data_IF_139090927925
#
_entry.id   IF_139090927925
#
_cell.length_a   1.000
_cell.length_b   1.000
_cell.length_c   1.000
_cell.angle_alpha   90.00
_cell.angle_beta   90.00
_cell.angle_gamma   90.00
#
_symmetry.space_group_name_H-M   'P 1'
#
loop_
_entity.id
_entity.type
_entity.pdbx_description
1 polymer ?
#
# COMPACT_ATOMS: atom_id res chain seq x y z
N UNK A 1 12.26 -18.71 -24.56
CA UNK A 1 12.18 -17.02 -25.36
C UNK A 1 11.97 -16.34 -23.87
N UNK A 2 12.99 -15.59 -23.79
CA UNK A 2 12.92 -15.07 -22.61
C UNK A 2 12.26 -13.67 -23.04
N UNK A 3 11.01 -13.11 -21.99
CA UNK A 3 10.57 -12.19 -22.44
C UNK A 3 11.58 -10.54 -22.23
N UNK A 4 11.38 -9.62 -23.24
CA UNK A 4 12.31 -8.48 -22.84
C UNK A 4 12.02 -7.23 -22.01
N UNK A 5 12.45 -6.18 -21.41
CA UNK A 5 12.19 -5.66 -20.29
C UNK A 5 11.03 -4.85 -20.63
N UNK A 6 10.70 -4.46 -21.56
CA UNK A 6 9.92 -3.31 -22.25
C UNK A 6 8.46 -4.13 -22.37
N UNK A 7 8.56 -5.51 -22.38
CA UNK A 7 6.82 -6.57 -22.81
C UNK A 7 5.91 -6.04 -21.80
N UNK A 8 4.99 -5.84 -22.66
CA UNK A 8 3.75 -5.27 -21.78
C UNK A 8 3.24 -6.20 -20.79
N UNK A 9 3.62 -7.56 -20.96
CA UNK A 9 2.90 -8.67 -19.89
C UNK A 9 3.87 -8.26 -18.40
N UNK A 10 5.03 -7.93 -19.05
CA UNK A 10 5.95 -8.14 -17.61
C UNK A 10 5.46 -6.80 -17.08
N UNK A 11 5.60 -5.36 -18.14
CA UNK A 11 4.96 -3.59 -17.50
C UNK A 11 4.20 -4.14 -16.65
N UNK A 12 2.94 -4.44 -16.59
CA UNK A 12 1.60 -4.65 -15.99
C UNK A 12 1.55 -5.71 -14.63
N UNK A 13 2.64 -6.89 -14.55
CA UNK A 13 3.16 -7.26 -13.56
C UNK A 13 4.02 -6.22 -12.35
N UNK A 14 4.64 -6.01 -13.14
CA UNK A 14 5.59 -4.81 -12.43
C UNK A 14 4.74 -3.82 -11.89
N UNK A 15 3.99 -2.74 -12.31
CA UNK A 15 3.02 -2.24 -11.71
C UNK A 15 2.11 -3.00 -10.90
N UNK A 16 1.22 -3.83 -10.78
CA UNK A 16 0.66 -4.50 -9.84
C UNK A 16 1.06 -4.61 -8.50
N UNK A 17 3.05 -5.03 -8.36
CA UNK A 17 3.22 -5.33 -7.63
C UNK A 17 3.73 -3.72 -7.21
N UNK A 18 4.63 -2.55 -7.72
CA UNK A 18 4.55 -1.60 -7.18
C UNK A 18 3.50 -1.04 -6.03
N UNK A 19 1.70 -1.44 -6.99
CA UNK A 19 1.07 -0.87 -5.68
C UNK A 19 1.28 -1.72 -4.24
N UNK A 20 1.42 -3.18 -3.96
CA UNK A 20 1.97 -3.64 -2.75
C UNK A 20 2.69 -2.96 -2.32
N UNK A 21 3.98 -2.68 -2.88
CA UNK A 21 5.19 -1.99 -2.09
C UNK A 21 4.93 -0.74 -2.01
N UNK A 22 4.31 -0.33 -2.50
CA UNK A 22 3.75 1.78 -2.23
C UNK A 22 2.79 1.24 -0.61
N UNK A 23 1.67 0.23 -0.73
CA UNK A 23 0.91 0.16 0.25
C UNK A 23 1.48 -0.50 1.48
N UNK A 24 2.56 -1.30 1.43
CA UNK A 24 3.27 -2.20 2.74
C UNK A 24 4.49 -0.91 3.16
N UNK A 25 4.87 -0.47 2.23
CA UNK A 25 6.53 -0.06 2.61
C UNK A 25 6.77 1.92 2.53
N UNK A 26 5.43 2.13 1.16
CA UNK A 26 6.00 3.59 1.42
C UNK A 26 5.21 4.28 1.83
N UNK A 27 3.51 4.00 2.08
CA UNK A 27 2.33 4.90 2.57
C UNK A 27 3.28 4.89 4.61
N UNK A 28 3.21 3.59 5.11
CA UNK A 28 3.78 3.67 6.57
C UNK A 28 5.18 4.40 6.76
N UNK A 29 5.97 4.78 5.56
CA UNK A 29 7.10 5.85 6.13
C UNK A 29 7.04 6.94 6.07
N UNK A 30 6.01 7.10 4.81
CA UNK A 30 5.40 8.63 5.01
C UNK A 30 4.65 8.99 5.78
N UNK A 31 3.72 8.21 6.45
CA UNK A 31 2.75 8.66 7.69
C UNK A 31 4.08 8.85 8.87
N UNK A 32 4.45 8.16 8.92
CA UNK A 32 5.95 8.35 10.14
C UNK A 32 7.09 9.45 10.13
N UNK A 33 7.25 9.62 8.91
CA UNK A 33 7.95 10.89 8.16
C UNK A 33 7.19 12.07 8.68
N UNK A 34 5.72 12.06 8.24
CA UNK A 34 4.98 13.58 8.20
C UNK A 34 4.58 13.24 10.11
N UNK A 35 4.54 12.40 10.82
CA UNK A 35 4.55 12.41 12.27
C UNK A 35 5.74 13.06 12.88
N UNK A 36 7.09 12.57 12.87
CA UNK A 36 7.96 13.17 13.14
C UNK A 36 8.41 14.69 12.51
N UNK A 37 8.07 14.80 11.43
CA UNK A 37 7.79 16.75 10.55
C UNK A 37 6.84 17.30 11.80
N UNK A 38 5.61 16.89 12.20
CA UNK A 38 4.66 17.53 13.06
C UNK A 38 5.08 18.08 14.31
N UNK A 39 6.62 16.84 14.79
CA UNK A 39 6.64 17.15 16.55
C UNK A 39 7.53 18.23 16.50
N UNK A 40 8.72 18.16 15.43
CA UNK A 40 9.51 18.76 15.26
C UNK A 40 9.15 20.34 15.02
N UNK A 41 7.75 20.68 14.49
CA UNK A 41 7.14 21.98 13.90
C UNK A 41 6.65 22.17 15.91
N UNK A 42 5.99 21.48 16.56
CA UNK A 42 5.52 21.67 17.92
C UNK A 42 6.88 22.05 18.72
N UNK A 43 8.47 21.89 18.63
CA UNK A 43 9.57 21.93 19.42
C UNK A 43 9.23 20.78 20.21
N UNK A 44 9.51 19.35 19.60
CA UNK A 44 9.60 18.27 20.57
C UNK A 44 10.44 17.83 19.81
N UNK A 45 11.31 17.54 20.71
CA UNK A 45 12.36 16.26 19.96
C UNK A 45 12.39 14.90 19.81
N UNK A 46 12.97 14.79 18.50
CA UNK A 46 12.02 13.11 18.32
C UNK A 46 13.25 12.03 18.12
N UNK A 47 14.51 12.94 18.19
CA UNK A 47 15.97 12.10 18.14
C UNK A 47 15.59 10.66 19.13
N UNK A 48 15.76 9.68 18.52
CA UNK A 48 15.25 8.26 19.59
C UNK A 48 16.99 8.01 20.54
N UNK A 49 16.70 8.09 21.26
CA UNK A 49 17.42 7.38 22.83
C UNK A 49 18.25 6.35 22.19
N UNK A 50 19.55 6.49 22.12
CA UNK A 50 20.39 5.34 21.74
C UNK A 50 21.09 4.64 23.26
N UNK A 51 20.39 3.59 23.32
CA UNK A 51 20.36 2.45 24.59
C UNK A 51 21.93 1.70 23.99
N UNK A 52 22.66 1.81 25.60
CA UNK A 52 24.02 1.43 25.12
C UNK A 52 23.99 0.07 24.86
N UNK A 53 25.15 -0.69 23.78
CA UNK A 53 25.50 -2.03 23.11
C UNK A 53 25.88 -2.80 24.39
N UNK A 54 24.82 -3.80 24.79
CA UNK A 54 25.73 -5.01 25.67
C UNK A 54 27.08 -5.70 25.24
N UNK A 55 27.29 -6.31 23.68
CA UNK A 55 27.92 -6.59 23.34
C UNK A 55 29.60 -5.98 23.76
N UNK A 56 29.36 -4.43 23.92
CA UNK A 56 30.22 -3.77 24.08
C UNK A 56 30.53 -3.28 25.40
N UNK A 57 29.47 -3.29 25.99
CA UNK A 57 29.63 -2.80 27.70
C UNK A 57 28.70 -4.10 28.26
N UNK A 58 29.53 -5.31 28.53
CA UNK A 58 29.03 -6.34 29.23
C UNK A 58 28.34 -5.90 30.53
N UNK A 59 29.11 -5.08 31.80
CA UNK A 59 29.12 -4.60 32.58
C UNK A 59 27.71 -3.65 32.96
N UNK A 60 27.53 -3.18 32.02
CA UNK A 60 26.58 -1.66 32.71
C UNK A 60 24.77 -2.41 32.43
N UNK A 61 24.21 -2.40 32.96
CA UNK A 61 22.73 -2.78 33.63
C UNK A 61 21.84 -2.13 32.24
N UNK A 62 21.82 -1.06 31.80
CA UNK A 62 20.96 -0.20 30.92
C UNK A 62 21.35 -0.75 29.26
N UNK A 63 22.18 -1.76 29.09
CA UNK A 63 22.81 -1.71 28.00
C UNK A 63 22.13 -2.97 27.25
N UNK A 64 21.50 -3.00 26.24
CA UNK A 64 20.80 -4.19 25.36
C UNK A 64 21.13 -4.86 24.39
N UNK A 65 20.91 -5.99 24.41
CA UNK A 65 21.71 -6.63 23.34
C UNK A 65 20.43 -6.23 21.88
N UNK A 66 21.53 -5.47 20.62
CA UNK A 66 20.69 -5.31 19.63
C UNK A 66 20.13 -6.23 18.87
N UNK A 67 18.89 -6.15 18.83
CA UNK A 67 17.59 -7.30 18.28
C UNK A 67 17.12 -6.89 17.17
N UNK A 68 17.45 -7.43 15.65
CA UNK A 68 16.64 -6.82 14.20
C UNK A 68 15.05 -7.51 14.46
N UNK A 69 14.50 -6.70 14.37
CA UNK A 69 12.96 -6.13 14.10
C UNK A 69 12.86 -7.32 12.90
N UNK A 70 11.74 -8.08 13.65
CA UNK A 70 11.37 -8.72 12.42
C UNK A 70 10.83 -8.22 11.24
N UNK A 71 11.08 -7.95 10.02
CA UNK A 71 10.00 -7.57 9.03
C UNK A 71 8.85 -8.50 8.50
N UNK A 72 7.96 -7.84 8.11
CA UNK A 72 6.87 -9.14 7.61
C UNK A 72 7.87 -9.11 6.10
N UNK A 73 7.18 -10.74 5.42
CA UNK A 73 7.82 -11.32 4.34
C UNK A 73 6.82 -10.09 3.38
N UNK A 74 7.26 -9.81 1.77
CA UNK A 74 6.21 -9.13 1.14
C UNK A 74 6.20 -10.11 -0.55
N UNK A 75 5.34 -11.02 -0.09
CA UNK A 75 4.89 -12.34 -1.50
C UNK A 75 4.51 -11.22 -2.51
N UNK A 76 5.65 -11.52 -3.42
CA UNK A 76 5.41 -10.77 -4.87
C UNK A 76 5.24 -11.98 -5.45
N UNK A 77 4.55 -13.20 -5.41
CA UNK A 77 3.79 -14.33 -6.19
C UNK A 77 2.59 -13.82 -6.97
N UNK A 78 2.20 -14.40 -8.28
CA UNK A 78 1.06 -14.13 -8.60
C UNK A 78 0.23 -14.06 -8.16
N UNK A 79 -0.08 -15.58 -7.31
CA UNK A 79 -0.72 -15.92 -6.48
C UNK A 79 -1.36 -14.66 -5.27
N UNK A 80 -0.39 -13.75 -4.74
CA UNK A 80 -0.44 -13.43 -3.67
C UNK A 80 -0.83 -11.53 -3.88
N UNK A 81 -0.42 -11.70 -5.30
CA UNK A 81 -0.67 -10.06 -5.82
C UNK A 81 -1.57 -10.37 -6.44
N UNK A 82 -3.21 -9.22 -6.08
CA UNK A 82 -4.58 -9.56 -6.36
C UNK A 82 -4.83 -9.30 -7.72
N UNK A 83 -4.13 -8.36 -7.67
CA UNK A 83 -4.71 -7.64 -9.27
C UNK A 83 -3.49 -8.22 -10.45
N UNK A 84 -2.63 -9.28 -10.38
CA UNK A 84 -2.21 -10.16 -11.39
C UNK A 84 -2.56 -10.53 -12.20
N UNK A 85 -4.45 -11.07 -11.69
CA UNK A 85 -4.98 -11.85 -12.91
C UNK A 85 -5.24 -10.69 -14.05
N UNK A 86 -5.55 -9.29 -13.62
CA UNK A 86 -5.66 -8.51 -15.20
C UNK A 86 -4.41 -7.77 -15.55
N UNK A 87 -3.38 -8.66 -15.55
CA UNK A 87 -2.04 -7.96 -16.30
C UNK A 87 -1.94 -8.88 -17.16
N UNK A 88 -2.92 -9.99 -17.73
CA UNK A 88 -3.71 -11.30 -18.64
C UNK A 88 -3.36 -10.31 -19.96
N UNK A 89 -3.63 -11.05 -21.14
CA UNK A 89 -3.69 -10.71 -22.57
C UNK A 89 -5.11 -10.66 -22.56
N UNK A 90 -5.39 -9.75 -23.34
CA UNK A 90 -6.55 -9.09 -23.51
C UNK A 90 -7.53 -8.56 -22.04
N UNK A 91 -6.39 -7.89 -21.16
CA UNK A 91 -7.47 -7.65 -19.48
C UNK A 91 -7.21 -6.08 -19.84
N UNK A 92 -7.85 -5.36 -19.36
CA UNK A 92 -8.01 -3.69 -18.89
C UNK A 92 -6.56 -3.38 -18.68
N UNK A 93 -6.34 -1.95 -19.14
CA UNK A 93 -4.67 -1.94 -19.35
C UNK A 93 -4.35 -0.54 -18.31
N UNK A 94 -5.55 -0.26 -17.38
CA UNK A 94 -5.55 0.74 -16.12
C UNK A 94 -6.42 0.56 -15.49
N UNK A 95 -5.89 0.64 -14.00
CA UNK A 95 -7.09 0.68 -12.88
C UNK A 95 -7.62 1.45 -12.97
N UNK A 96 -9.22 1.58 -12.30
CA UNK A 96 -9.68 2.91 -12.00
C UNK A 96 -8.89 3.22 -10.92
N UNK A 97 -9.41 4.71 -10.51
CA UNK A 97 -8.77 5.32 -9.00
C UNK A 97 -9.77 4.46 -7.93
N UNK A 98 -10.99 3.92 -8.00
CA UNK A 98 -11.88 2.86 -7.19
C UNK A 98 -11.17 1.91 -7.17
N UNK A 99 -10.90 1.30 -8.11
CA UNK A 99 -9.97 -0.26 -7.77
C UNK A 99 -8.58 0.22 -7.21
N UNK A 100 -8.21 0.91 -7.31
CA UNK A 100 -6.80 1.52 -6.29
C UNK A 100 -7.48 1.77 -4.81
N UNK A 101 -8.53 2.48 -4.76
CA UNK A 101 -9.06 2.42 -3.48
C UNK A 101 -9.22 1.33 -3.00
N UNK A 102 -10.03 0.31 -3.59
CA UNK A 102 -10.84 -0.92 -2.94
C UNK A 102 -9.28 -1.66 -2.82
N UNK A 103 -8.57 -1.56 -3.35
CA UNK A 103 -7.24 -2.04 -2.63
C UNK A 103 -6.52 -1.86 -1.45
N UNK A 104 -6.48 -0.37 -1.32
CA UNK A 104 -6.41 0.46 0.31
C UNK A 104 -7.65 0.00 1.19
N UNK A 105 -8.61 -0.59 1.03
CA UNK A 105 -9.73 -1.23 1.84
C UNK A 105 -9.20 -2.56 1.95
N UNK A 106 -7.92 -3.32 2.01
CA UNK A 106 -7.63 -4.55 2.38
C UNK A 106 -6.59 -4.93 2.77
N UNK A 107 -6.22 -3.63 3.49
CA UNK A 107 -4.95 -4.29 4.39
C UNK A 107 -5.38 -4.07 5.73
N UNK A 108 -6.45 -3.04 6.27
CA UNK A 108 -6.79 -2.74 7.79
C UNK A 108 -7.96 -3.19 7.75
N UNK A 109 -8.22 -3.66 9.05
CA UNK A 109 -9.23 -4.02 10.38
C UNK A 109 -9.21 -2.17 10.76
N UNK A 110 -10.46 -1.71 10.75
CA UNK A 110 -10.70 -0.14 11.42
C UNK A 110 -11.67 0.64 10.73
N UNK A 111 -12.92 0.09 10.55
CA UNK A 111 -13.50 1.30 9.70
C UNK A 111 -13.93 2.42 10.39
N UNK A 112 -13.88 2.48 11.45
CA UNK A 112 -14.06 3.61 12.61
C UNK A 112 -13.01 4.96 12.46
N UNK A 113 -11.95 5.06 11.79
CA UNK A 113 -10.85 5.45 11.46
C UNK A 113 -11.30 6.46 10.26
N UNK A 114 -11.99 5.99 9.55
CA UNK A 114 -12.25 7.13 8.14
C UNK A 114 -13.49 7.66 9.11
N UNK A 115 -13.55 9.08 8.56
CA UNK A 115 -14.09 10.18 8.22
C UNK A 115 -15.41 9.90 7.70
N UNK A 116 -16.56 9.76 7.91
CA UNK A 116 -17.98 9.55 6.82
C UNK A 116 -17.23 10.42 5.81
N UNK A 117 -17.76 10.21 4.70
CA UNK A 117 -17.49 11.06 3.06
C UNK A 117 -17.26 12.60 3.72
N UNK A 118 -16.63 13.55 3.48
CA UNK A 118 -16.62 14.74 3.20
C UNK A 118 -15.58 15.49 3.79
N UNK A 119 -15.04 14.72 5.21
CA UNK A 119 -13.97 15.76 6.22
C UNK A 119 -12.36 15.09 5.42
N UNK A 120 -11.87 15.88 5.17
CA UNK A 120 -10.38 15.93 5.38
C UNK A 120 -9.88 17.02 6.34
N UNK A 121 -9.42 16.37 7.41
CA UNK A 121 -9.21 17.50 8.20
C UNK A 121 -7.65 18.18 7.76
N UNK A 122 -7.63 18.67 7.06
CA UNK A 122 -7.00 20.47 6.40
C UNK A 122 -7.65 21.54 5.99
N UNK A 123 -7.67 22.17 7.40
CA UNK A 123 -8.45 23.70 6.59
C UNK A 123 -7.47 24.17 5.86
N UNK A 124 -7.90 24.30 4.25
CA UNK A 124 -7.87 25.85 3.38
C UNK A 124 -8.34 25.42 2.70
N UNK A 125 -9.37 26.41 2.22
CA UNK A 125 -10.55 26.89 1.44
C UNK A 125 -9.91 26.58 -0.23
N UNK A 126 -10.65 25.53 -0.80
CA UNK A 126 -10.72 25.19 -2.02
C UNK A 126 -12.25 24.50 -2.25
N UNK A 127 -12.88 24.62 -2.63
CA UNK A 127 -14.05 24.49 -3.70
C UNK A 127 -13.58 22.76 -4.26
N UNK A 128 -14.48 21.80 -3.60
CA UNK A 128 -14.41 20.31 -4.74
C UNK A 128 -14.66 20.35 -5.62
N UNK A 129 -14.02 20.73 -6.89
CA UNK A 129 -13.94 20.54 -7.85
C UNK A 129 -14.51 18.68 -8.42
N UNK A 130 -15.30 18.46 -8.40
CA UNK A 130 -15.91 17.20 -8.52
C UNK A 130 -15.04 16.85 -9.92
N UNK A 131 -14.07 15.75 -10.13
CA UNK A 131 -13.65 15.19 -11.13
C UNK A 131 -14.28 14.15 -11.41
N UNK A 132 -15.51 14.38 -12.79
CA UNK A 132 -16.15 13.43 -13.46
C UNK A 132 -15.21 13.44 -14.25
N UNK A 133 -14.62 11.49 -14.18
CA UNK A 133 -14.05 11.32 -15.40
C UNK A 133 -14.79 11.10 -17.00
N UNK A 134 -14.52 11.90 -17.84
CA UNK A 134 -14.49 11.50 -19.43
C UNK A 134 -14.67 10.29 -19.72
N UNK A 135 -14.42 9.27 -19.12
CA UNK A 135 -14.35 8.09 -19.32
C UNK A 135 -15.70 7.35 -19.90
N UNK A 136 -16.04 7.36 -21.14
CA UNK A 136 -16.91 6.64 -22.08
C UNK A 136 -17.50 5.53 -20.87
N UNK A 137 -19.00 6.02 -20.97
CA UNK A 137 -19.89 4.60 -20.20
C UNK A 137 -20.18 3.62 -20.86
N UNK A 138 -19.33 3.57 -21.96
CA UNK A 138 -19.90 2.54 -23.18
C UNK A 138 -19.17 1.31 -23.11
N UNK A 139 -20.07 -0.09 -22.40
CA UNK A 139 -19.78 -1.39 -22.45
C UNK A 139 -18.42 -2.05 -22.31
N UNK A 140 -17.98 -1.63 -20.95
CA UNK A 140 -16.97 -2.65 -20.33
C UNK A 140 -18.29 -3.87 -19.56
N UNK A 141 -18.69 -5.22 -20.54
CA UNK A 141 -18.81 -6.41 -20.25
C UNK A 141 -17.57 -6.95 -18.73
N UNK A 142 -18.15 -7.09 -17.43
CA UNK A 142 -17.24 -7.58 -16.78
C UNK A 142 -16.57 -8.32 -17.18
N UNK A 143 -15.77 -8.60 -17.54
CA UNK A 143 -14.97 -10.21 -18.52
C UNK A 143 -14.27 -10.89 -17.24
N UNK A 144 -14.75 -12.23 -17.43
CA UNK A 144 -13.86 -13.68 -16.67
C UNK A 144 -12.70 -12.78 -15.93
N UNK A 145 -11.80 -12.04 -16.32
CA UNK A 145 -10.38 -11.73 -15.44
C UNK A 145 -10.96 -10.59 -14.19
N UNK A 146 -12.01 -9.71 -14.42
CA UNK A 146 -12.73 -9.19 -13.35
C UNK A 146 -12.91 -10.31 -12.10
N UNK A 147 -14.09 -11.28 -12.79
CA UNK A 147 -14.71 -12.48 -11.69
C UNK A 147 -13.45 -12.81 -11.41
N UNK A 148 -12.28 -13.02 -11.95
CA UNK A 148 -11.33 -14.27 -11.28
C UNK A 148 -10.24 -12.89 -10.34
N UNK A 149 -10.09 -11.81 -10.53
CA UNK A 149 -9.38 -10.82 -9.72
C UNK A 149 -10.36 -10.71 -8.21
N UNK A 150 -11.61 -10.52 -8.28
CA UNK A 150 -12.30 -10.82 -6.99
C UNK A 150 -12.57 -11.34 -6.21
N UNK A 151 -12.86 -12.97 -7.05
CA UNK A 151 -12.31 -14.16 -6.40
C UNK A 151 -11.31 -14.38 -5.78
N UNK A 152 -9.90 -13.63 -6.22
CA UNK A 152 -8.84 -13.79 -5.47
C UNK A 152 -8.54 -13.01 -4.62
N UNK A 153 -9.01 -11.69 -4.31
CA UNK A 153 -9.29 -10.83 -3.35
C UNK A 153 -10.05 -11.40 -2.35
N UNK A 154 -10.76 -12.19 -2.61
CA UNK A 154 -11.89 -12.25 -1.91
C UNK A 154 -11.73 -13.68 -0.97
N UNK A 155 -10.56 -14.45 -1.83
CA UNK A 155 -9.93 -15.59 -1.04
C UNK A 155 -8.66 -15.09 -0.12
N UNK A 156 -8.02 -13.97 -0.71
CA UNK A 156 -7.23 -13.50 0.38
C UNK A 156 -7.41 -13.15 1.83
N UNK A 157 -8.50 -11.99 1.49
CA UNK A 157 -9.21 -11.88 2.69
C UNK A 157 -9.68 -12.84 3.57
N UNK A 158 -9.91 -14.27 3.32
CA UNK A 158 -10.48 -15.23 4.21
C UNK A 158 -9.11 -15.68 4.90
N UNK A 159 -8.19 -15.62 3.84
CA UNK A 159 -6.81 -16.56 4.66
C UNK A 159 -6.17 -15.73 5.80
N UNK A 160 -6.68 -14.18 5.88
CA UNK A 160 -5.82 -13.15 7.14
C UNK A 160 -6.76 -13.39 7.94
N UNK A 161 -8.21 -13.73 7.97
CA UNK A 161 -8.84 -14.23 9.27
C UNK A 161 -8.67 -15.27 9.87
#
# INVERSE_FOLDING_TARGET
MAKGLRAKSLRRYRTAKRHIINDIVEVPRLEEANRKVRLLQRGIDVTPEVKPNKFLEPDNPEAVIPQRAVKPAIDLRSEAVPYSGLAGMYNRRKFSPEEIRESRFLSVVQGHLLPPKGEIAMDTDQVAVAVRSTAREGNYKRGKAHAHAAKKLNAIKKRKR
#
